data_IF_146985382358
#
_entry.id   IF_146985382358
#
_cell.length_a   1.000
_cell.length_b   1.000
_cell.length_c   1.000
_cell.angle_alpha   90.00
_cell.angle_beta   90.00
_cell.angle_gamma   90.00
#
_symmetry.space_group_name_H-M   'P 1'
#
loop_
_entity.id
_entity.type
_entity.pdbx_description
1 polymer ?
#
# COMPACT_ATOMS: atom_id res chain seq x y z
N UNK A 1 -12.48 -20.78 -13.28
CA UNK A 1 -12.61 -19.82 -14.36
C UNK A 1 -12.72 -19.05 -13.61
N UNK A 2 -13.48 -18.52 -12.41
CA UNK A 2 -14.36 -17.62 -11.81
C UNK A 2 -13.20 -17.07 -10.92
N UNK A 3 -12.70 -17.59 -9.97
CA UNK A 3 -11.55 -17.03 -9.22
C UNK A 3 -10.35 -16.65 -9.89
N UNK A 4 -9.74 -16.95 -11.08
CA UNK A 4 -8.77 -16.16 -11.73
C UNK A 4 -9.06 -14.59 -12.20
N UNK A 5 -10.21 -14.44 -12.34
CA UNK A 5 -10.87 -12.97 -13.16
C UNK A 5 -10.62 -12.11 -11.75
N UNK A 6 -11.10 -12.75 -10.63
CA UNK A 6 -11.28 -11.68 -9.31
C UNK A 6 -9.79 -11.17 -8.94
N UNK A 7 -8.60 -12.31 -8.61
CA UNK A 7 -7.12 -12.19 -8.76
C UNK A 7 -6.85 -11.14 -9.19
N UNK A 8 -7.11 -11.16 -10.87
CA UNK A 8 -6.62 -10.48 -11.43
C UNK A 8 -6.66 -8.81 -11.75
N UNK A 9 -8.19 -8.93 -11.29
CA UNK A 9 -8.79 -7.15 -11.03
C UNK A 9 -8.29 -6.64 -9.65
N UNK A 10 -7.78 -6.95 -8.83
CA UNK A 10 -7.47 -6.57 -7.61
C UNK A 10 -6.27 -6.07 -7.62
N UNK A 11 -5.44 -7.05 -8.64
CA UNK A 11 -4.26 -6.70 -8.47
C UNK A 11 -4.01 -5.30 -9.60
N UNK A 12 -5.10 -5.23 -10.56
CA UNK A 12 -4.36 -3.92 -11.62
C UNK A 12 -4.28 -2.71 -10.80
N UNK A 13 -4.76 -2.80 -9.22
CA UNK A 13 -4.81 -1.38 -8.56
C UNK A 13 -3.60 -1.08 -7.68
N UNK A 14 -2.41 -2.07 -7.47
CA UNK A 14 -1.31 -1.84 -6.87
C UNK A 14 -0.34 -1.32 -7.53
N UNK A 15 -0.17 -1.66 -9.29
CA UNK A 15 0.44 -1.14 -10.05
C UNK A 15 0.28 0.61 -10.21
N UNK A 16 -0.62 1.31 -9.55
CA UNK A 16 -0.46 3.06 -9.72
C UNK A 16 -0.19 3.60 -8.61
N UNK A 17 0.91 2.90 -7.45
CA UNK A 17 0.71 3.86 -6.54
C UNK A 17 2.55 4.20 -6.08
N UNK A 18 3.64 4.05 -7.85
CA UNK A 18 4.95 3.85 -7.72
C UNK A 18 5.26 4.50 -9.14
N UNK A 19 4.31 5.68 -9.44
CA UNK A 19 5.29 6.63 -10.39
C UNK A 19 5.81 7.56 -9.52
N UNK A 20 6.87 8.20 -9.13
CA UNK A 20 7.86 8.96 -8.68
C UNK A 20 8.53 9.58 -10.48
N UNK A 21 7.85 10.93 -10.41
CA UNK A 21 8.05 11.51 -11.59
C UNK A 21 9.81 11.55 -11.72
N UNK A 22 10.97 11.05 -12.13
CA UNK A 22 12.20 11.11 -12.57
C UNK A 22 11.91 11.49 -13.68
N UNK A 23 12.05 12.92 -13.69
CA UNK A 23 12.65 14.12 -14.92
C UNK A 23 13.77 13.71 -15.42
N UNK A 24 13.43 12.51 -16.34
CA UNK A 24 14.79 12.10 -17.29
C UNK A 24 14.92 12.98 -18.30
N UNK A 25 16.47 13.55 -18.41
CA UNK A 25 16.75 14.28 -19.51
C UNK A 25 16.91 13.33 -20.81
N UNK A 26 16.28 13.42 -21.99
CA UNK A 26 16.75 12.34 -23.43
C UNK A 26 17.90 12.25 -23.73
N UNK A 27 18.18 11.10 -23.48
CA UNK A 27 19.28 10.37 -24.23
C UNK A 27 19.85 9.41 -23.89
N UNK A 28 19.04 8.15 -23.55
CA UNK A 28 19.13 6.53 -23.77
C UNK A 28 18.21 5.68 -23.54
N UNK A 29 17.55 5.18 -24.96
CA UNK A 29 16.96 4.41 -24.75
C UNK A 29 17.51 2.73 -24.84
N UNK A 30 17.91 2.65 -23.87
CA UNK A 30 18.40 1.77 -23.67
C UNK A 30 17.19 0.61 -22.97
N UNK A 31 16.11 -0.23 -23.93
CA UNK A 31 15.15 -0.72 -23.68
C UNK A 31 15.49 -1.49 -22.38
N UNK A 32 14.94 -1.83 -21.23
CA UNK A 32 15.41 -1.59 -19.86
C UNK A 32 14.92 -3.48 -20.59
N UNK A 33 15.82 -4.52 -20.56
CA UNK A 33 15.41 -6.15 -20.64
C UNK A 33 14.45 -6.42 -19.77
N UNK A 34 13.33 -6.95 -20.28
CA UNK A 34 12.63 -7.54 -19.15
C UNK A 34 12.89 -8.56 -18.54
N UNK A 35 13.99 -8.51 -17.46
CA UNK A 35 14.35 -9.79 -16.60
C UNK A 35 13.69 -10.59 -15.98
N UNK A 36 13.60 -11.63 -17.13
CA UNK A 36 12.99 -13.18 -16.93
C UNK A 36 13.11 -13.98 -16.22
N UNK A 37 12.41 -14.32 -14.97
CA UNK A 37 12.70 -15.23 -13.60
C UNK A 37 11.81 -16.49 -14.08
N UNK A 38 12.85 -17.73 -14.05
CA UNK A 38 12.18 -18.49 -13.74
C UNK A 38 11.40 -19.23 -12.32
N UNK A 39 10.95 -20.98 -12.38
CA UNK A 39 10.20 -21.39 -11.42
C UNK A 39 11.14 -21.21 -10.25
N UNK A 40 12.56 -21.74 -10.12
CA UNK A 40 13.58 -22.13 -9.19
C UNK A 40 13.88 -20.53 -8.71
N UNK A 41 13.71 -19.15 -9.38
CA UNK A 41 14.07 -18.20 -8.88
C UNK A 41 13.03 -17.57 -7.90
N UNK A 42 11.78 -17.90 -8.18
CA UNK A 42 10.51 -17.67 -7.63
C UNK A 42 10.70 -18.44 -6.42
N UNK A 43 10.54 -19.94 -6.72
CA UNK A 43 10.87 -20.79 -5.48
C UNK A 43 11.86 -20.20 -4.20
N UNK A 44 13.43 -19.88 -4.73
CA UNK A 44 14.05 -19.58 -4.32
C UNK A 44 13.82 -18.02 -3.79
N UNK A 45 13.21 -17.31 -4.21
CA UNK A 45 13.03 -16.22 -3.32
C UNK A 45 12.09 -16.04 -1.92
N UNK A 46 10.58 -16.95 -2.62
CA UNK A 46 9.89 -17.11 -1.43
C UNK A 46 10.27 -17.80 -0.40
N UNK A 47 11.29 -18.69 -0.60
CA UNK A 47 11.78 -19.49 0.69
C UNK A 47 12.56 -18.50 1.48
N UNK A 48 13.51 -17.95 0.57
CA UNK A 48 13.94 -16.62 1.35
C UNK A 48 13.20 -15.57 2.83
N UNK A 49 11.86 -15.80 2.90
CA UNK A 49 11.21 -14.90 3.53
C UNK A 49 10.24 -15.75 4.17
N UNK A 50 11.27 -17.31 4.67
CA UNK A 50 10.05 -18.21 5.21
C UNK A 50 10.45 -17.39 6.78
N UNK A 51 11.68 -17.01 7.39
CA UNK A 51 11.80 -16.67 8.67
C UNK A 51 11.06 -15.32 9.30
N UNK A 52 11.07 -14.40 7.93
CA UNK A 52 10.42 -13.28 8.41
C UNK A 52 8.73 -13.60 7.69
N UNK A 53 8.24 -13.95 7.08
CA UNK A 53 6.61 -14.22 7.31
C UNK A 53 6.51 -14.81 8.92
N UNK A 54 7.34 -15.32 9.44
CA UNK A 54 6.67 -16.25 10.50
C UNK A 54 6.92 -15.18 11.45
N UNK A 55 7.94 -14.86 11.54
CA UNK A 55 8.09 -13.52 13.04
C UNK A 55 8.20 -11.87 12.85
N UNK A 56 8.80 -11.80 11.86
CA UNK A 56 9.35 -9.98 11.92
C UNK A 56 8.10 -9.24 10.74
N UNK A 57 7.01 -10.04 10.32
CA UNK A 57 6.25 -9.02 9.76
C UNK A 57 5.47 -8.47 10.83
N UNK A 58 5.14 -8.69 11.91
CA UNK A 58 4.27 -8.18 12.90
C UNK A 58 4.86 -7.07 13.74
N UNK A 59 5.76 -6.46 12.88
CA UNK A 59 6.52 -5.00 13.16
C UNK A 59 6.17 -3.93 12.60
N UNK A 60 5.50 -4.53 11.33
CA UNK A 60 5.56 -3.59 10.32
C UNK A 60 3.67 -3.48 10.28
N UNK A 61 3.52 -2.52 9.38
CA UNK A 61 1.86 -1.72 9.48
C UNK A 61 1.05 -2.87 8.93
N UNK A 62 -0.59 -3.19 9.49
CA UNK A 62 -1.19 -4.64 9.09
C UNK A 62 -1.19 -4.53 7.44
N UNK A 63 -1.83 -3.17 6.81
CA UNK A 63 -1.81 -2.83 5.48
C UNK A 63 -0.84 -3.14 4.27
N UNK A 64 0.41 -2.89 4.93
CA UNK A 64 1.33 -3.24 4.14
C UNK A 64 2.41 -4.57 4.36
N UNK A 65 2.11 -5.12 5.29
CA UNK A 65 2.13 -6.60 6.01
C UNK A 65 1.63 -7.56 5.08
N UNK A 66 0.08 -7.15 5.24
CA UNK A 66 -1.00 -7.85 4.08
C UNK A 66 -0.52 -7.91 3.27
N UNK A 67 -0.66 -7.19 2.17
CA UNK A 67 -0.07 -6.90 0.98
C UNK A 67 1.36 -7.61 0.77
N UNK A 68 1.91 -7.78 1.37
CA UNK A 68 3.63 -8.97 1.25
C UNK A 68 2.88 -9.96 1.29
N UNK A 69 2.06 -10.50 2.35
CA UNK A 69 1.69 -11.65 2.57
C UNK A 69 1.00 -12.42 1.68
N UNK A 70 -0.01 -11.77 0.93
CA UNK A 70 -0.94 -11.82 -0.22
C UNK A 70 0.28 -12.18 -1.09
N UNK A 71 0.86 -11.36 -1.71
CA UNK A 71 2.00 -11.38 -2.45
C UNK A 71 2.78 -12.51 -2.56
N UNK A 72 3.14 -12.92 -1.39
CA UNK A 72 3.98 -14.47 -1.13
C UNK A 72 2.87 -15.79 -1.48
N UNK A 73 1.42 -15.45 -1.08
CA UNK A 73 0.33 -16.78 -1.06
C UNK A 73 0.39 -16.74 -2.35
N UNK A 74 -0.02 -15.86 -3.87
CA UNK A 74 0.03 -15.33 -5.08
C UNK A 74 1.28 -16.16 -5.85
N UNK A 75 2.77 -15.98 -5.08
CA UNK A 75 3.84 -16.79 -6.12
C UNK A 75 3.82 -18.28 -5.43
N UNK A 76 3.50 -18.52 -3.97
CA UNK A 76 2.97 -20.50 -3.83
C UNK A 76 2.15 -20.84 -4.65
N UNK A 77 0.82 -19.36 -5.29
CA UNK A 77 0.02 -20.75 -6.01
C UNK A 77 0.47 -20.43 -7.50
N UNK A 78 1.51 -19.86 -7.96
CA UNK A 78 1.85 -19.69 -9.36
C UNK A 78 2.83 -20.88 -9.00
N UNK A 79 4.02 -21.06 -8.00
CA UNK A 79 4.86 -22.08 -8.11
C UNK A 79 4.13 -23.58 -8.05
N UNK A 80 2.92 -23.74 -7.79
CA UNK A 80 2.04 -24.96 -7.56
C UNK A 80 1.50 -25.70 -8.46
N UNK A 81 1.13 -24.45 -9.50
CA UNK A 81 0.28 -24.42 -10.98
C UNK A 81 0.83 -24.83 -12.07
N UNK A 82 1.04 -26.37 -12.34
CA UNK A 82 1.79 -26.74 -13.38
C UNK A 82 1.27 -26.14 -14.72
N UNK A 83 0.30 -25.08 -15.10
CA UNK A 83 -0.03 -24.26 -15.90
C UNK A 83 0.73 -23.08 -16.35
N UNK A 84 1.51 -23.12 -15.15
CA UNK A 84 1.93 -21.49 -15.00
C UNK A 84 3.31 -21.51 -15.73
N UNK A 85 3.29 -20.02 -16.80
CA UNK A 85 4.36 -19.80 -17.93
C UNK A 85 5.77 -18.97 -16.84
N UNK A 86 6.46 -18.81 -18.02
CA UNK A 86 7.82 -17.64 -17.46
C UNK A 86 7.42 -16.47 -17.10
N UNK A 87 6.19 -16.21 -18.07
CA UNK A 87 5.68 -14.73 -17.89
C UNK A 87 4.88 -14.33 -16.20
N UNK A 88 4.22 -16.02 -15.73
CA UNK A 88 3.83 -15.92 -14.60
C UNK A 88 4.86 -15.73 -13.72
N UNK A 89 5.98 -16.23 -13.36
CA UNK A 89 6.72 -16.51 -12.65
C UNK A 89 7.63 -15.46 -12.41
N UNK A 90 7.06 -14.31 -13.97
CA UNK A 90 8.68 -13.28 -13.14
C UNK A 90 7.21 -12.06 -13.21
N UNK A 91 6.07 -12.15 -13.28
CA UNK A 91 5.03 -11.42 -12.79
C UNK A 91 5.05 -11.93 -11.14
N UNK A 92 4.72 -12.79 -10.25
CA UNK A 92 4.62 -12.90 -8.98
C UNK A 92 6.47 -12.61 -8.69
N UNK A 93 7.68 -13.05 -8.88
CA UNK A 93 8.74 -12.64 -8.18
C UNK A 93 8.49 -11.14 -8.59
N UNK A 94 8.38 -10.60 -9.34
CA UNK A 94 8.09 -8.44 -8.97
C UNK A 94 7.14 -8.17 -7.60
N UNK A 95 6.47 -9.07 -7.83
CA UNK A 95 5.43 -8.45 -6.82
C UNK A 95 5.37 -8.95 -5.67
N UNK A 96 5.92 -9.64 -5.49
CA UNK A 96 6.99 -10.12 -4.10
C UNK A 96 7.82 -9.21 -3.72
N UNK A 97 8.85 -8.62 -4.95
CA UNK A 97 10.00 -7.86 -4.15
C UNK A 97 9.52 -6.61 -3.90
N UNK A 98 8.51 -6.25 -4.92
CA UNK A 98 7.97 -4.56 -4.74
C UNK A 98 7.03 -5.10 -3.52
N UNK A 99 6.27 -5.20 -2.85
CA UNK A 99 5.52 -5.44 -1.97
C UNK A 99 6.49 -5.38 -0.67
N UNK A 100 7.81 -6.66 -0.99
CA UNK A 100 8.44 -6.22 0.33
C UNK A 100 9.31 -4.84 0.32
N UNK A 101 9.82 -4.32 -0.70
CA UNK A 101 10.65 -3.18 -1.17
C UNK A 101 9.61 -1.81 -0.14
N UNK A 102 7.73 -2.27 -0.28
CA UNK A 102 7.32 -1.13 0.35
C UNK A 102 7.13 -1.67 1.59
N UNK A 103 7.49 -2.15 2.32
CA UNK A 103 7.31 -2.62 3.90
C UNK A 103 8.17 -1.06 4.69
N UNK A 104 7.79 -0.79 5.73
CA UNK A 104 8.26 0.40 6.47
C UNK A 104 7.86 0.12 7.77
N UNK A 105 8.65 0.27 8.64
CA UNK A 105 8.26 0.92 10.04
C UNK A 105 8.34 2.40 10.02
N UNK A 106 7.03 2.75 10.51
CA UNK A 106 6.84 4.03 10.70
C UNK A 106 7.15 4.81 12.09
N UNK A 107 7.91 5.96 12.70
CA UNK A 107 8.33 6.30 13.45
C UNK A 107 6.83 7.27 14.33
N UNK A 108 7.00 7.97 15.37
CA UNK A 108 6.02 8.93 16.16
C UNK A 108 6.10 10.10 15.40
N UNK A 109 7.36 10.64 15.15
CA UNK A 109 7.72 11.61 14.55
C UNK A 109 7.38 11.64 12.62
N UNK A 110 7.37 11.48 11.89
CA UNK A 110 6.68 10.55 10.78
C UNK A 110 5.14 10.81 10.84
N UNK A 111 4.26 9.63 11.46
CA UNK A 111 3.17 10.03 12.26
C UNK A 111 2.75 11.49 12.84
N UNK A 112 3.63 12.26 13.21
CA UNK A 112 2.83 13.29 13.81
C UNK A 112 2.98 14.51 12.69
N UNK A 113 4.34 14.22 11.88
CA UNK A 113 4.48 15.13 10.81
C UNK A 113 2.91 15.02 9.71
N UNK A 114 2.54 13.76 9.42
CA UNK A 114 1.55 13.23 8.26
C UNK A 114 0.09 14.31 9.28
N UNK A 115 -0.26 13.86 10.86
CA UNK A 115 -1.25 14.39 11.31
C UNK A 115 -0.91 15.86 10.94
N UNK A 116 0.28 16.60 10.91
CA UNK A 116 0.07 18.18 11.05
C UNK A 116 -0.23 18.98 9.51
N UNK A 117 0.65 17.65 8.45
CA UNK A 117 -0.08 18.25 7.39
C UNK A 117 -1.32 17.75 6.63
N UNK A 118 -2.17 16.93 7.50
CA UNK A 118 -3.62 16.65 7.27
C UNK A 118 -4.57 17.69 8.03
N UNK A 119 -3.50 18.43 9.06
CA UNK A 119 -4.73 19.52 10.25
C UNK A 119 -5.81 20.38 9.26
N UNK A 120 -5.11 20.93 7.86
CA UNK A 120 -5.84 21.67 7.66
C UNK A 120 -6.94 21.30 7.13
N UNK A 121 -7.41 20.23 6.43
CA UNK A 121 -8.38 19.52 6.00
C UNK A 121 -9.20 19.07 6.93
N UNK A 122 -8.80 18.62 8.26
CA UNK A 122 -9.69 18.38 9.37
C UNK A 122 -9.97 19.56 10.24
N UNK A 123 -9.32 21.00 9.83
CA UNK A 123 -9.83 21.56 10.68
C UNK A 123 -10.75 22.43 9.89
N UNK A 124 -10.77 22.44 8.54
CA UNK A 124 -11.65 23.54 7.81
C UNK A 124 -13.25 22.32 7.98
N UNK A 125 -13.30 21.05 7.60
CA UNK A 125 -14.89 20.75 8.45
C UNK A 125 -15.26 21.65 9.32
N UNK A 126 -14.76 21.54 10.93
CA UNK A 126 -15.48 21.88 11.86
C UNK A 126 -15.44 23.52 11.44
N UNK A 127 -15.05 24.44 10.54
CA UNK A 127 -15.36 25.55 10.23
C UNK A 127 -16.67 25.92 9.43
N UNK A 128 -17.14 24.95 8.88
CA UNK A 128 -18.22 24.86 7.50
C UNK A 128 -19.43 24.18 7.90
N UNK A 129 -19.25 23.42 9.13
CA UNK A 129 -20.42 22.59 9.78
C UNK A 129 -21.08 22.60 9.52
N UNK A 130 -22.11 23.91 9.22
CA UNK A 130 -23.89 23.19 9.29
C UNK A 130 -24.59 23.62 7.76
N UNK A 131 -23.98 23.55 6.82
CA UNK A 131 -24.79 23.92 5.36
C UNK A 131 -23.92 23.61 4.23
N UNK A 132 -22.27 23.58 4.19
CA UNK A 132 -21.72 23.21 2.98
C UNK A 132 -20.81 21.95 2.55
N UNK A 133 -21.47 21.62 3.89
CA UNK A 133 -19.97 19.97 4.09
C UNK A 133 -20.48 18.97 3.00
N UNK A 134 -21.91 18.72 3.03
CA UNK A 134 -22.36 17.72 2.38
C UNK A 134 -21.78 17.10 1.20
N UNK A 135 -21.37 18.16 0.09
CA UNK A 135 -21.11 18.46 -1.20
C UNK A 135 -19.76 18.67 -1.18
N UNK A 136 -18.83 18.48 -0.19
CA UNK A 136 -17.47 18.41 -0.65
C UNK A 136 -16.22 17.53 -0.69
N UNK A 137 -17.26 16.43 0.25
CA UNK A 137 -16.63 15.25 -0.12
C UNK A 137 -17.57 14.13 0.54
N UNK A 138 -17.48 12.93 -0.19
CA UNK A 138 -18.10 11.79 0.27
C UNK A 138 -18.54 11.55 1.62
N UNK A 139 -19.81 11.59 2.25
CA UNK A 139 -19.73 11.56 3.70
C UNK A 139 -19.39 10.27 4.19
N UNK A 140 -19.01 9.29 3.44
CA UNK A 140 -18.75 7.84 4.53
C UNK A 140 -16.85 7.88 4.66
N UNK A 141 -16.75 8.86 3.16
CA UNK A 141 -15.19 9.23 3.12
C UNK A 141 -14.57 10.30 4.10
N UNK A 142 -15.71 10.82 4.42
CA UNK A 142 -14.96 11.88 5.25
C UNK A 142 -15.09 11.19 6.95
N UNK A 143 -15.99 10.63 7.06
CA UNK A 143 -16.23 10.14 8.44
C UNK A 143 -15.24 9.21 8.36
N UNK A 144 -14.62 8.24 7.78
CA UNK A 144 -13.61 7.49 7.93
C UNK A 144 -12.57 8.50 7.76
N UNK A 145 -11.90 9.29 7.24
CA UNK A 145 -10.74 9.88 6.89
C UNK A 145 -10.16 10.90 8.35
N UNK A 146 -12.13 11.52 9.24
CA UNK A 146 -12.09 12.14 10.62
C UNK A 146 -11.61 10.52 12.05
N UNK A 147 -12.12 9.41 11.38
CA UNK A 147 -11.95 8.61 12.45
C UNK A 147 -10.81 8.24 11.96
N UNK A 148 -9.45 8.03 11.44
CA UNK A 148 -8.18 7.80 11.25
C UNK A 148 -7.65 9.11 11.92
N UNK A 149 -7.61 9.91 11.64
CA UNK A 149 -7.01 11.14 12.10
C UNK A 149 -7.02 11.09 13.53
N UNK A 150 -8.06 11.06 14.31
CA UNK A 150 -8.46 11.22 15.40
C UNK A 150 -7.60 10.05 16.48
N UNK A 151 -7.75 8.55 14.94
CA UNK A 151 -7.26 7.96 15.84
C UNK A 151 -5.39 7.91 16.22
N UNK A 152 -4.97 8.74 14.95
CA UNK A 152 -3.63 8.87 14.41
C UNK A 152 -3.11 9.84 16.11
N UNK A 153 -3.82 10.93 16.17
CA UNK A 153 -3.85 12.05 17.05
C UNK A 153 -3.86 11.06 18.87
N UNK A 154 -4.34 9.58 18.34
CA UNK A 154 -4.36 9.38 20.08
C UNK A 154 -3.43 8.26 20.41
N UNK A 155 -2.46 7.69 19.58
CA UNK A 155 -2.03 6.53 19.29
C UNK A 155 -0.14 7.31 19.07
N UNK A 156 -0.52 8.49 19.31
CA UNK A 156 1.53 9.57 19.23
C UNK A 156 2.14 9.03 20.36
N UNK A 157 1.24 8.75 21.60
CA UNK A 157 2.34 8.48 22.82
C UNK A 157 2.72 6.86 23.00
N UNK A 158 2.37 6.22 21.91
CA UNK A 158 2.44 4.74 21.69
C UNK A 158 4.11 4.00 21.83
N UNK A 159 4.21 3.04 22.26
CA UNK A 159 5.98 2.82 22.34
C UNK A 159 5.74 1.81 21.08
N UNK A 160 4.87 1.02 20.74
CA UNK A 160 4.08 -0.10 19.87
C UNK A 160 4.51 0.17 18.33
N UNK A 161 5.53 -0.08 17.62
CA UNK A 161 5.79 0.56 16.35
C UNK A 161 5.08 0.33 15.42
N UNK A 162 4.36 -0.98 15.57
CA UNK A 162 3.24 -1.19 14.23
C UNK A 162 1.98 -0.59 14.97
N UNK A 163 1.49 -0.42 16.26
CA UNK A 163 0.77 0.72 16.33
C UNK A 163 0.94 2.09 15.24
N UNK A 164 1.96 2.47 15.83
CA UNK A 164 2.56 3.53 15.08
C UNK A 164 2.16 3.43 13.48
N UNK A 165 2.91 2.49 12.65
CA UNK A 165 2.93 2.12 11.52
C UNK A 165 1.09 2.21 10.88
N UNK A 166 0.07 1.13 11.65
CA UNK A 166 -1.02 1.16 11.21
C UNK A 166 -1.59 2.36 10.99
N UNK A 167 -1.13 3.16 12.14
CA UNK A 167 -2.49 4.77 11.99
C UNK A 167 -1.60 5.41 10.66
N UNK A 168 -0.40 5.65 10.56
CA UNK A 168 0.19 6.02 9.58
C UNK A 168 -0.14 5.86 8.07
N UNK A 169 -0.30 4.28 7.94
CA UNK A 169 -0.69 3.62 6.68
C UNK A 169 -2.67 3.99 7.16
N UNK A 170 -2.68 4.03 7.98
CA UNK A 170 -4.79 3.77 7.73
C UNK A 170 -4.96 5.22 7.20
N UNK A 171 -4.25 6.94 8.19
CA UNK A 171 -4.57 7.94 7.75
C UNK A 171 -3.86 8.57 6.26
N UNK A 172 -2.64 7.76 5.92
CA UNK A 172 -2.50 7.99 4.20
C UNK A 172 -3.78 7.44 3.59
N UNK A 173 -3.97 6.53 3.96
CA UNK A 173 -5.08 5.74 2.98
C UNK A 173 -6.49 6.63 2.73
N UNK A 174 -7.05 6.84 3.80
CA UNK A 174 -8.20 7.73 4.12
C UNK A 174 -7.91 9.14 3.51
N UNK A 175 -6.82 9.96 3.67
CA UNK A 175 -6.50 11.00 3.50
C UNK A 175 -6.52 11.07 1.44
N UNK A 176 -6.22 9.94 1.06
CA UNK A 176 -5.60 9.63 -0.20
C UNK A 176 -7.32 9.48 -0.91
N UNK A 177 -7.96 8.61 -0.62
CA UNK A 177 -8.97 8.37 -0.75
C UNK A 177 -10.64 9.23 -0.74
N UNK A 178 -10.32 10.66 0.06
CA UNK A 178 -11.05 11.85 0.25
C UNK A 178 -11.16 12.11 -0.59
N UNK A 179 -10.72 12.24 -1.94
CA UNK A 179 -10.49 12.57 -3.10
C UNK A 179 -10.58 14.39 -3.04
N UNK A 180 -10.27 14.72 -4.06
CA UNK A 180 -10.81 16.39 -4.68
C UNK A 180 -12.24 16.97 -4.32
N UNK A 181 -12.32 18.16 -3.85
CA UNK A 181 -13.30 18.81 -4.36
C UNK A 181 -14.01 18.31 -5.67
N UNK A 182 -15.00 17.83 -5.51
CA UNK A 182 -16.08 17.32 -6.46
C UNK A 182 -16.48 19.16 -6.69
N UNK A 183 -16.04 20.04 -7.68
CA UNK A 183 -16.37 21.20 -8.08
C UNK A 183 -17.52 20.64 -8.99
N UNK A 184 -18.85 21.01 -8.54
CA UNK A 184 -20.10 20.75 -9.52
C UNK A 184 -20.24 22.35 -10.28
#
# INVERSE_FOLDING_TARGET
MLRRRILASAMASVMAIGSVAVVASAEDTAAATKQVKTKADLEALVKSYDSFRAKEINDYGSMSGEKFLDALEYADNVINDSASTVDDYTVAYQMVTATYNSLKIYTTEELATLIKANKSKYDSNNILNDELNDNLYDGDKWDKFVSEYESAEYVLDSKDSRIISDAYESLTDAAANLGGLTVV
#
